data_IF_774443775383
#
_entry.id   IF_774443775383
#
_cell.length_a   1.000
_cell.length_b   1.000
_cell.length_c   1.000
_cell.angle_alpha   90.00
_cell.angle_beta   90.00
_cell.angle_gamma   90.00
#
_symmetry.space_group_name_H-M   'P 1'
#
loop_
_entity.id
_entity.type
_entity.pdbx_description
1 polymer ?
#
# COMPACT_ATOMS: atom_id res chain seq x y z
N UNK A 1 -28.72 -1.30 -30.42
CA UNK A 1 -28.08 -1.20 -30.09
C UNK A 1 -27.07 -0.47 -29.82
N UNK A 2 -26.75 0.43 -30.21
CA UNK A 2 -25.45 1.36 -30.18
C UNK A 2 -25.13 1.34 -28.50
N UNK A 3 -26.79 1.59 -28.19
CA UNK A 3 -26.43 2.11 -26.70
C UNK A 3 -25.83 0.88 -25.67
N UNK A 4 -25.89 -0.13 -26.00
CA UNK A 4 -25.81 -1.32 -25.66
C UNK A 4 -23.87 -0.83 -25.32
N UNK A 5 -23.79 -1.06 -26.94
CA UNK A 5 -21.92 -0.76 -26.48
C UNK A 5 -21.48 -0.05 -25.86
N UNK A 6 -21.36 1.03 -25.41
CA UNK A 6 -21.52 2.16 -25.18
C UNK A 6 -21.07 1.45 -23.24
N UNK A 7 -21.98 1.10 -23.37
CA UNK A 7 -22.51 0.41 -21.63
C UNK A 7 -21.33 -0.34 -21.59
N UNK A 8 -21.27 -1.65 -22.33
CA UNK A 8 -19.83 -2.81 -21.61
C UNK A 8 -18.77 -2.08 -21.65
N UNK A 9 -18.50 -0.81 -22.46
CA UNK A 9 -17.25 -0.29 -22.26
C UNK A 9 -17.34 0.30 -20.75
N UNK A 10 -17.65 1.40 -20.42
CA UNK A 10 -17.82 1.36 -19.40
C UNK A 10 -17.68 0.72 -18.49
N UNK A 11 -18.59 -0.34 -18.22
CA UNK A 11 -18.22 -1.59 -17.30
C UNK A 11 -17.16 -1.82 -16.57
N UNK A 12 -16.01 -1.68 -18.12
CA UNK A 12 -14.58 -2.37 -17.82
C UNK A 12 -13.82 -1.51 -16.99
N UNK A 13 -14.66 -0.15 -16.86
CA UNK A 13 -13.23 0.26 -16.42
C UNK A 13 -13.37 0.48 -14.86
N UNK A 14 -13.96 0.06 -14.42
CA UNK A 14 -13.92 0.61 -12.72
C UNK A 14 -13.57 -0.56 -12.57
N UNK A 15 -13.90 -1.06 -12.69
CA UNK A 15 -13.37 -2.96 -12.11
C UNK A 15 -12.16 -2.80 -11.86
N UNK A 16 -11.48 -1.65 -11.80
CA UNK A 16 -9.78 -1.57 -11.42
C UNK A 16 -9.37 -0.20 -11.36
N UNK A 17 -9.36 -0.05 -10.01
CA UNK A 17 -9.13 1.94 -9.71
C UNK A 17 -7.65 1.69 -9.93
N UNK A 18 -7.42 2.84 -10.91
CA UNK A 18 -5.20 2.58 -11.15
C UNK A 18 -5.51 3.66 -9.58
N UNK A 19 -4.37 3.07 -8.68
CA UNK A 19 -3.62 3.85 -7.97
C UNK A 19 -3.14 4.99 -8.27
N UNK A 20 -3.45 6.64 -7.71
CA UNK A 20 -2.97 7.99 -8.37
C UNK A 20 -1.29 7.92 -8.70
N UNK A 21 -0.81 8.68 -9.70
CA UNK A 21 1.08 8.91 -9.81
C UNK A 21 1.30 8.99 -8.50
N UNK A 22 0.59 10.09 -7.50
CA UNK A 22 1.47 10.57 -6.22
C UNK A 22 1.64 9.66 -5.39
N UNK A 23 0.65 8.35 -5.50
CA UNK A 23 1.00 7.45 -4.62
C UNK A 23 1.78 6.13 -4.77
N UNK A 24 3.07 6.16 -6.00
CA UNK A 24 3.78 5.15 -6.51
C UNK A 24 5.01 5.91 -6.08
N UNK A 25 5.77 5.18 -5.38
CA UNK A 25 6.95 5.39 -4.94
C UNK A 25 8.28 4.54 -5.12
N UNK A 26 9.38 5.09 -4.75
CA UNK A 26 10.25 4.51 -5.95
C UNK A 26 11.68 4.41 -4.81
N UNK A 27 12.88 3.50 -4.92
CA UNK A 27 14.09 3.90 -3.99
C UNK A 27 14.38 5.48 -4.33
N UNK A 28 14.00 6.29 -4.70
CA UNK A 28 14.65 7.74 -4.84
C UNK A 28 14.04 8.64 -3.74
N UNK A 29 12.29 7.97 -3.69
CA UNK A 29 11.67 8.94 -2.34
C UNK A 29 11.30 7.78 -1.26
N UNK A 30 11.34 6.53 -1.13
CA UNK A 30 11.07 5.91 -0.45
C UNK A 30 11.43 6.04 1.00
N UNK A 31 12.31 6.10 1.38
CA UNK A 31 13.16 6.76 2.66
C UNK A 31 11.97 7.73 3.83
N UNK A 32 11.92 8.90 2.33
CA UNK A 32 11.24 10.52 2.76
C UNK A 32 10.13 9.95 2.80
N UNK A 33 9.04 9.14 2.22
CA UNK A 33 7.82 8.72 2.05
C UNK A 33 7.80 8.17 3.65
N UNK A 34 8.38 7.31 4.12
CA UNK A 34 7.81 6.67 5.22
C UNK A 34 8.21 7.87 6.34
N UNK A 35 9.09 8.83 6.43
CA UNK A 35 9.33 9.33 7.41
C UNK A 35 8.99 10.56 7.60
N UNK A 36 7.94 11.32 6.58
CA UNK A 36 7.28 12.13 6.80
C UNK A 36 6.33 12.11 7.81
N UNK A 37 5.95 13.43 8.16
CA UNK A 37 5.00 13.87 9.34
C UNK A 37 3.89 14.33 9.08
N UNK A 38 3.20 13.94 10.21
CA UNK A 38 1.79 14.97 9.79
C UNK A 38 2.28 16.50 9.21
N UNK A 39 0.50 17.25 8.62
CA UNK A 39 0.59 18.55 7.61
C UNK A 39 0.77 19.83 8.58
N UNK A 40 0.80 20.86 8.49
CA UNK A 40 0.92 21.83 9.05
C UNK A 40 2.07 21.79 10.16
N UNK A 41 2.59 21.69 10.35
CA UNK A 41 3.80 21.72 11.62
C UNK A 41 3.55 20.83 12.89
N UNK A 42 3.06 20.14 12.23
CA UNK A 42 2.95 18.77 13.74
C UNK A 42 4.23 18.15 13.72
N UNK A 43 4.52 17.33 15.15
CA UNK A 43 5.57 17.09 14.72
C UNK A 43 4.90 14.77 14.79
N UNK A 44 3.89 15.01 14.89
CA UNK A 44 3.27 13.87 15.11
C UNK A 44 3.77 12.93 13.77
N UNK A 45 4.32 11.71 14.08
CA UNK A 45 4.61 10.66 12.81
C UNK A 45 3.70 9.75 12.32
N UNK A 46 3.42 10.21 11.11
CA UNK A 46 2.40 9.06 10.19
C UNK A 46 2.84 7.73 10.30
N UNK A 47 1.18 7.08 10.15
CA UNK A 47 1.22 6.05 9.99
C UNK A 47 1.47 5.70 8.57
N UNK A 48 2.01 4.57 7.64
CA UNK A 48 2.15 4.82 6.26
C UNK A 48 2.33 3.44 6.53
N UNK A 49 1.60 2.80 4.99
CA UNK A 49 1.54 1.58 4.32
C UNK A 49 2.25 1.66 3.33
N UNK A 50 2.67 0.61 2.87
CA UNK A 50 3.62 0.84 1.34
C UNK A 50 3.32 -0.98 1.43
N UNK A 51 2.70 -0.64 -0.13
CA UNK A 51 2.22 -2.11 -0.61
C UNK A 51 3.32 -2.30 -1.81
N UNK A 52 4.13 -3.37 -1.34
CA UNK A 52 5.30 -4.22 -2.34
C UNK A 52 4.88 -4.62 -3.60
N UNK A 53 4.58 -4.04 -4.74
CA UNK A 53 3.73 -4.64 -6.02
C UNK A 53 4.46 -5.35 -7.03
N UNK A 54 4.34 -6.04 -7.95
CA UNK A 54 4.77 -6.27 -9.27
C UNK A 54 3.77 -6.75 -10.09
N UNK A 55 4.07 -6.51 -11.40
CA UNK A 55 3.07 -6.85 -12.32
C UNK A 55 2.91 -8.40 -12.98
N UNK A 56 3.58 -8.78 -12.32
CA UNK A 56 3.24 -10.32 -12.81
C UNK A 56 2.22 -11.10 -12.04
N UNK A 57 1.93 -9.74 -11.05
CA UNK A 57 0.52 -10.79 -9.86
C UNK A 57 -0.06 -9.54 -9.38
N UNK A 58 -0.40 -8.69 -10.14
CA UNK A 58 -0.89 -7.56 -10.26
C UNK A 58 -3.06 -7.43 -9.58
N UNK A 59 -2.89 -8.70 -10.45
CA UNK A 59 -4.52 -9.33 -9.90
C UNK A 59 -4.93 -10.13 -8.90
N UNK A 60 -3.58 -9.97 -8.04
CA UNK A 60 -4.04 -10.29 -6.11
C UNK A 60 -3.37 -8.77 -5.69
N UNK A 61 -2.87 -8.02 -6.28
CA UNK A 61 -2.70 -6.76 -5.29
C UNK A 61 -4.02 -6.64 -4.10
N UNK A 62 -3.33 -4.84 -3.38
CA UNK A 62 -4.20 -4.64 -2.21
C UNK A 62 -5.27 -4.05 -2.83
N UNK A 63 -6.47 -4.17 -3.65
CA UNK A 63 -7.21 -3.62 -3.93
C UNK A 63 -8.22 -2.31 -3.69
N UNK A 64 -7.94 -2.85 -1.73
CA UNK A 64 -8.73 -1.78 -1.42
C UNK A 64 -8.37 -0.84 -0.54
N UNK A 65 -6.98 -0.24 -1.17
CA UNK A 65 -6.19 0.47 -0.31
C UNK A 65 -6.95 2.17 -0.03
N UNK A 66 -8.08 2.49 -0.88
CA UNK A 66 -8.34 3.53 -0.71
C UNK A 66 -9.87 3.76 0.44
N UNK A 67 -9.75 2.63 0.79
CA UNK A 67 -10.86 2.57 2.32
C UNK A 67 -10.06 2.19 3.66
N UNK A 68 -8.54 2.27 3.30
CA UNK A 68 -8.09 2.42 4.53
C UNK A 68 -7.93 3.80 5.47
N UNK A 69 -8.22 3.98 6.90
CA UNK A 69 -8.49 4.79 7.95
C UNK A 69 -7.33 5.32 8.45
N UNK A 70 -6.61 6.43 8.17
CA UNK A 70 -5.37 7.14 9.47
C UNK A 70 -4.52 6.67 9.01
N UNK A 71 -4.08 6.48 8.01
CA UNK A 71 -2.78 6.08 7.16
C UNK A 71 -3.18 6.22 5.88
N UNK A 72 -1.27 6.50 5.57
CA UNK A 72 -1.23 7.06 4.34
C UNK A 72 -0.69 6.06 3.49
N UNK A 73 -0.85 5.85 2.47
CA UNK A 73 -1.19 4.64 1.21
C UNK A 73 -0.33 4.94 0.63
N UNK A 74 1.64 4.16 0.54
CA UNK A 74 2.02 4.56 -1.03
C UNK A 74 1.93 2.76 -1.69
N UNK A 75 2.36 2.80 -2.91
CA UNK A 75 2.47 1.82 -3.37
C UNK A 75 3.66 1.67 -4.36
N UNK A 76 4.78 0.75 -4.25
CA UNK A 76 6.12 0.34 -5.17
C UNK A 76 5.83 -0.44 -6.08
N UNK A 77 6.64 -0.71 -6.95
CA UNK A 77 6.95 -1.75 -8.17
C UNK A 77 8.11 -2.00 -7.15
N UNK A 78 7.98 -3.69 -7.03
CA UNK A 78 9.45 -4.02 -6.99
C UNK A 78 10.89 -4.14 -7.64
N UNK A 79 10.04 -4.00 -8.70
CA UNK A 79 11.20 -3.50 -10.14
C UNK A 79 12.07 -2.35 -10.38
N UNK A 80 11.05 -1.51 -9.53
CA UNK A 80 12.03 -0.22 -9.63
C UNK A 80 12.44 0.25 -8.64
N UNK A 81 12.36 -0.56 -7.21
CA UNK A 81 12.30 -0.37 -6.05
C UNK A 81 13.96 -1.89 -5.44
N UNK A 82 14.60 -1.53 -6.06
CA UNK A 82 15.73 -3.15 -5.94
C UNK A 82 16.28 -2.57 -3.98
N UNK A 83 16.20 -1.51 -3.82
CA UNK A 83 17.42 -1.24 -2.58
C UNK A 83 16.31 -0.99 -1.50
N UNK A 84 14.92 -0.73 -1.78
CA UNK A 84 13.89 -0.79 -0.69
C UNK A 84 13.09 -2.76 -0.39
N UNK A 85 13.51 -2.91 -1.73
CA UNK A 85 13.39 -4.63 -1.21
C UNK A 85 13.85 -5.46 -0.75
N UNK A 86 15.60 -4.61 -0.72
CA UNK A 86 16.24 -5.71 -0.03
C UNK A 86 16.38 -5.00 1.41
N UNK A 87 16.64 -3.85 1.96
CA UNK A 87 16.13 -3.55 2.86
C UNK A 87 15.25 -4.00 3.35
N UNK A 88 13.99 -4.30 3.00
CA UNK A 88 12.87 -4.49 4.23
C UNK A 88 12.94 -6.80 3.61
N UNK A 89 13.90 -7.02 2.91
CA UNK A 89 13.24 -8.65 2.86
C UNK A 89 12.08 -8.70 2.42
N UNK A 90 12.00 -8.16 1.43
CA UNK A 90 10.85 -8.73 0.35
C UNK A 90 10.98 -9.48 -0.55
N UNK A 91 10.28 -10.27 -0.27
CA UNK A 91 10.73 -11.40 -1.80
C UNK A 91 9.46 -11.96 -2.55
N UNK A 92 8.64 -11.35 -1.56
CA UNK A 92 6.70 -12.08 -2.90
C UNK A 92 6.18 -10.72 -2.85
N UNK A 93 5.28 -10.40 -4.02
CA UNK A 93 4.38 -9.19 -4.16
C UNK A 93 3.07 -9.87 -4.53
N UNK A 94 2.01 -9.26 -3.84
CA UNK A 94 1.93 -8.52 -2.78
C UNK A 94 2.39 -9.08 -0.81
N UNK A 95 2.99 -7.97 -1.01
CA UNK A 95 3.74 -7.94 0.48
C UNK A 95 3.04 -6.13 1.14
N UNK A 96 2.90 -6.29 2.42
CA UNK A 96 2.60 -4.84 2.97
C UNK A 96 2.80 -4.67 4.12
N UNK A 97 3.75 -3.20 3.92
CA UNK A 97 4.16 -3.07 5.55
C UNK A 97 3.79 -1.54 6.37
N UNK A 98 3.72 -1.75 7.48
CA UNK A 98 2.86 -0.79 8.16
C UNK A 98 4.09 -0.41 9.13
N UNK A 99 4.55 1.21 8.64
CA UNK A 99 5.36 2.20 9.05
C UNK A 99 5.30 2.61 10.15
N UNK A 100 5.47 3.54 10.96
CA UNK A 100 5.49 4.33 12.16
C UNK A 100 6.59 5.29 12.46
N UNK A 101 6.86 6.55 12.06
CA UNK A 101 8.12 7.23 12.10
C UNK A 101 9.35 6.67 11.66
N UNK A 102 8.45 5.66 10.18
CA UNK A 102 10.21 5.24 9.83
C UNK A 102 9.79 3.58 9.86
N UNK A 103 9.96 3.44 10.99
CA UNK A 103 9.99 2.18 11.69
C UNK A 103 8.86 1.14 11.81
N UNK A 104 9.82 -0.28 11.04
CA UNK A 104 8.33 -1.42 10.46
C UNK A 104 8.01 -1.77 11.92
N UNK A 105 6.66 -1.68 11.68
CA UNK A 105 5.41 -2.05 13.08
C UNK A 105 5.23 -3.54 12.66
N UNK A 106 4.55 -3.58 11.16
CA UNK A 106 3.68 -5.10 10.56
C UNK A 106 4.12 -5.01 9.34
N UNK A 107 4.21 -6.58 8.90
CA UNK A 107 4.36 -7.11 7.62
C UNK A 107 2.91 -8.09 7.18
N UNK A 108 2.45 -7.64 6.18
CA UNK A 108 1.61 -9.15 5.43
C UNK A 108 2.09 -9.57 4.31
N UNK A 109 3.22 -10.85 4.01
CA UNK A 109 3.34 -10.75 2.93
C UNK A 109 2.87 -12.27 2.29
N UNK A 110 2.46 -12.32 0.92
CA UNK A 110 2.19 -13.15 0.44
C UNK A 110 2.77 -14.31 0.64
N UNK A 111 2.15 -15.75 1.02
CA UNK A 111 2.56 -16.82 1.00
C UNK A 111 2.68 -17.24 -0.30
N UNK A 112 3.04 -18.84 -0.73
CA UNK A 112 3.21 -19.43 -1.78
C UNK A 112 2.25 -19.65 -2.81
N UNK A 113 1.02 -19.25 -2.34
CA UNK A 113 -0.05 -19.04 -3.02
C UNK A 113 0.05 -17.75 -3.95
N UNK A 114 0.88 -16.23 -3.67
CA UNK A 114 1.07 -15.14 -4.07
C UNK A 114 -0.54 -14.34 -3.73
N UNK A 115 -0.97 -14.43 -2.56
CA UNK A 115 -2.39 -13.86 -1.98
C UNK A 115 -2.03 -13.21 -0.56
N UNK A 116 -1.82 -12.05 -0.61
CA UNK A 116 -1.96 -12.06 0.93
C UNK A 116 -2.89 -12.27 1.89
N UNK A 117 -2.24 -12.51 3.43
CA UNK A 117 -2.89 -13.21 4.06
C UNK A 117 -3.70 -12.92 5.11
N UNK A 118 -4.06 -11.41 4.95
CA UNK A 118 -4.90 -10.69 5.63
C UNK A 118 -5.81 -9.67 4.67
N UNK A 119 -6.92 -9.64 4.83
CA UNK A 119 -8.13 -8.50 4.49
C UNK A 119 -8.37 -6.89 4.78
N UNK A 120 -8.80 -6.41 4.43
CA UNK A 120 -9.00 -4.68 4.64
C UNK A 120 -9.20 -4.72 6.30
N UNK A 121 -10.06 -5.75 7.06
CA UNK A 121 -10.27 -5.74 8.01
C UNK A 121 -9.60 -5.42 9.19
N UNK A 122 -8.36 -6.82 9.20
CA UNK A 122 -7.28 -7.21 9.75
C UNK A 122 -5.95 -5.87 9.38
N UNK A 123 -6.13 -5.44 8.35
CA UNK A 123 -5.15 -4.50 8.05
C UNK A 123 -5.17 -3.18 8.70
N UNK A 124 -6.59 -3.13 8.53
CA UNK A 124 -7.31 -1.53 9.45
C UNK A 124 -7.03 -1.77 11.28
N UNK A 125 -7.23 -3.21 11.70
CA UNK A 125 -7.35 -3.05 12.83
C UNK A 125 -5.63 -3.09 13.39
N UNK A 126 -4.84 -3.82 12.34
CA UNK A 126 -3.56 -3.25 13.21
C UNK A 126 -3.17 -1.82 12.87
N UNK A 127 -3.76 -1.33 11.80
CA UNK A 127 -3.17 0.31 12.03
C UNK A 127 -3.56 0.80 13.25
N UNK A 128 -4.86 0.58 13.52
CA UNK A 128 -5.40 1.54 14.58
C UNK A 128 -4.53 0.60 15.95
N UNK A 129 -4.12 -0.42 16.16
CA UNK A 129 -2.91 -0.70 17.34
C UNK A 129 -2.29 -0.10 17.12
N UNK A 130 -1.50 0.19 16.12
CA UNK A 130 -0.64 0.81 16.34
C UNK A 130 -0.47 2.35 16.21
N UNK A 131 -1.79 2.57 16.01
CA UNK A 131 -2.05 4.33 16.16
C UNK A 131 -1.91 4.67 17.40
N UNK A 132 -2.84 3.68 18.06
CA UNK A 132 -3.18 3.91 19.43
C UNK A 132 -1.64 3.25 20.52
N UNK A 133 -1.31 2.82 20.26
CA UNK A 133 -0.21 2.50 21.26
C UNK A 133 0.49 3.71 20.93
N UNK A 134 1.06 4.47 19.96
CA UNK A 134 1.62 5.46 19.88
C UNK A 134 1.40 6.64 20.95
N UNK A 135 0.13 6.71 21.50
CA UNK A 135 -0.58 7.49 22.18
C UNK A 135 0.26 7.56 23.76
N UNK A 136 0.77 6.87 23.72
CA UNK A 136 1.50 6.36 25.38
C UNK A 136 2.45 6.23 25.31
#
# INVERSE_FOLDING_TARGET
MKYIIAFLLTFNLYSQEEVPVEYWIDDNNFENKINEKEAFGSNLEQTVVVEFWAKFNEANCFGEWDKLEDVVYYRVDIAKAPQAKKKYKVRMAPTLIIFKGGVKEKVFKAGLDLVLPADLEEIQESINKINTASQF
#
